data_IF_527777500545
#
_entry.id   IF_527777500545
#
_cell.length_a   1.000
_cell.length_b   1.000
_cell.length_c   1.000
_cell.angle_alpha   90.00
_cell.angle_beta   90.00
_cell.angle_gamma   90.00
#
_symmetry.space_group_name_H-M   'P 1'
#
loop_
_entity.id
_entity.type
_entity.pdbx_description
1 polymer ?
#
# COMPACT_ATOMS: atom_id res chain seq x y z
N UNK A 1 2.37 -26.92 29.13
CA UNK A 1 2.66 -27.27 30.64
C UNK A 1 3.59 -28.30 30.74
N UNK A 2 3.49 -29.16 30.01
CA UNK A 2 4.19 -30.79 30.15
C UNK A 2 5.86 -30.30 29.62
N UNK A 3 6.03 -29.89 28.42
CA UNK A 3 6.97 -29.20 27.38
C UNK A 3 7.96 -28.61 28.30
N UNK A 4 7.30 -27.14 29.43
CA UNK A 4 8.35 -26.95 30.08
C UNK A 4 9.15 -27.73 31.28
N UNK A 5 8.20 -28.69 31.73
CA UNK A 5 8.81 -29.61 32.43
C UNK A 5 10.06 -30.77 32.25
N UNK A 6 9.82 -30.59 30.57
CA UNK A 6 10.46 -31.58 30.63
C UNK A 6 12.33 -31.44 30.15
N UNK A 7 11.93 -29.83 30.75
CA UNK A 7 13.97 -29.31 30.19
C UNK A 7 13.95 -28.93 28.92
N UNK A 8 12.73 -28.76 27.96
CA UNK A 8 13.10 -28.40 26.64
C UNK A 8 13.49 -26.62 26.60
N UNK A 9 14.07 -26.07 25.74
CA UNK A 9 14.60 -24.83 25.51
C UNK A 9 13.49 -24.15 24.65
N UNK A 10 13.30 -22.78 24.74
CA UNK A 10 12.45 -21.87 24.11
C UNK A 10 12.10 -22.21 23.05
N UNK A 11 13.04 -22.79 21.99
CA UNK A 11 13.09 -22.43 20.52
C UNK A 11 12.33 -23.61 20.46
N UNK A 12 12.94 -25.43 20.90
CA UNK A 12 12.42 -26.15 20.61
C UNK A 12 11.17 -26.47 21.25
N UNK A 13 10.50 -25.57 22.51
CA UNK A 13 9.34 -25.35 22.51
C UNK A 13 8.20 -24.39 21.48
N UNK A 14 9.04 -23.52 21.03
CA UNK A 14 8.24 -22.59 19.69
C UNK A 14 7.92 -23.53 18.67
N UNK A 15 8.97 -24.70 18.53
CA UNK A 15 8.88 -25.11 17.33
C UNK A 15 7.74 -26.45 17.43
N UNK A 16 7.94 -27.37 18.40
CA UNK A 16 6.93 -28.23 19.13
C UNK A 16 5.25 -27.13 18.80
N UNK A 17 5.00 -26.49 19.25
CA UNK A 17 4.06 -25.78 18.92
C UNK A 17 3.42 -24.90 17.75
N UNK A 18 4.52 -25.33 16.75
CA UNK A 18 4.24 -24.29 15.71
C UNK A 18 3.92 -23.01 15.87
N UNK A 19 4.55 -22.13 16.67
CA UNK A 19 4.62 -21.06 17.32
C UNK A 19 6.12 -20.27 17.14
N UNK A 20 5.84 -18.67 17.00
CA UNK A 20 7.05 -17.85 17.03
C UNK A 20 7.65 -18.19 18.31
N UNK A 21 8.60 -17.67 18.45
CA UNK A 21 9.33 -17.88 20.05
C UNK A 21 9.30 -16.31 20.67
N UNK A 22 8.58 -15.27 20.38
CA UNK A 22 8.17 -14.34 20.78
C UNK A 22 6.66 -14.50 21.51
N UNK A 23 6.00 -14.93 20.90
CA UNK A 23 4.56 -15.29 21.56
C UNK A 23 4.62 -16.50 22.73
N UNK A 24 5.57 -17.31 22.03
CA UNK A 24 5.51 -18.53 23.17
C UNK A 24 6.06 -17.84 24.66
N UNK A 25 7.72 -16.89 24.70
CA UNK A 25 8.03 -16.26 25.23
C UNK A 25 6.97 -15.08 26.21
N UNK A 26 6.19 -14.63 25.60
CA UNK A 26 4.82 -13.55 25.96
C UNK A 26 4.12 -14.57 26.63
N UNK A 27 4.13 -15.99 26.44
CA UNK A 27 3.06 -16.72 27.16
C UNK A 27 3.57 -17.48 28.41
N UNK A 28 4.62 -17.72 28.40
CA UNK A 28 5.38 -17.67 29.27
C UNK A 28 5.63 -17.11 30.45
N UNK A 29 5.89 -15.54 30.27
CA UNK A 29 5.55 -14.64 31.27
C UNK A 29 4.03 -14.45 31.89
N UNK A 30 3.41 -14.74 31.08
CA UNK A 30 1.78 -14.79 31.55
C UNK A 30 1.14 -15.80 32.49
N UNK A 31 2.41 -16.90 32.83
CA UNK A 31 2.40 -17.84 33.14
C UNK A 31 3.12 -18.59 34.83
N UNK A 32 3.50 -17.02 34.79
CA UNK A 32 4.41 -16.64 36.10
C UNK A 32 3.93 -15.75 36.83
N UNK A 33 4.15 -16.23 38.00
CA UNK A 33 3.42 -15.28 39.76
C UNK A 33 3.69 -13.91 39.18
N UNK A 34 2.37 -12.81 39.49
CA UNK A 34 2.77 -11.51 39.23
C UNK A 34 4.03 -11.01 39.41
N UNK A 35 4.37 -10.87 40.45
CA UNK A 35 5.82 -10.49 41.22
C UNK A 35 7.19 -11.16 40.44
N UNK A 36 6.65 -12.28 39.24
CA UNK A 36 7.86 -12.49 38.68
C UNK A 36 7.68 -12.02 37.22
N UNK A 37 6.81 -11.36 36.98
CA UNK A 37 6.44 -11.48 35.41
C UNK A 37 7.73 -10.19 34.85
N UNK A 38 7.72 -9.45 35.90
CA UNK A 38 8.86 -8.03 35.14
C UNK A 38 10.53 -8.62 34.94
N UNK A 39 10.59 -10.32 35.33
CA UNK A 39 12.12 -10.47 34.83
C UNK A 39 12.62 -10.47 33.41
N UNK A 40 13.70 -10.13 33.07
CA UNK A 40 14.10 -10.57 31.80
C UNK A 40 14.21 -11.69 31.13
N UNK A 41 13.51 -11.32 29.31
CA UNK A 41 13.25 -12.33 28.92
C UNK A 41 14.12 -13.81 28.46
N UNK A 42 15.51 -13.25 28.88
CA UNK A 42 16.41 -14.20 28.74
C UNK A 42 16.21 -15.68 30.20
N UNK A 43 15.41 -15.42 31.13
CA UNK A 43 14.81 -15.34 32.70
C UNK A 43 13.66 -16.38 33.00
N UNK A 44 12.65 -15.73 31.85
CA UNK A 44 11.57 -16.40 32.00
C UNK A 44 11.30 -17.81 31.86
N UNK A 45 11.99 -18.72 31.28
CA UNK A 45 11.87 -19.93 31.03
C UNK A 45 12.49 -20.26 32.50
N UNK A 46 13.77 -19.82 33.16
CA UNK A 46 14.23 -20.57 34.27
C UNK A 46 13.26 -20.29 35.82
N UNK A 47 12.85 -18.81 35.56
CA UNK A 47 11.25 -18.33 36.36
C UNK A 47 10.43 -19.15 36.37
N UNK A 48 9.76 -20.07 34.58
CA UNK A 48 8.38 -20.65 35.16
C UNK A 48 8.75 -22.24 35.69
N UNK A 49 10.18 -22.70 35.49
CA UNK A 49 11.00 -24.13 35.69
C UNK A 49 10.99 -23.74 37.27
N UNK A 50 10.92 -22.82 38.03
CA UNK A 50 11.06 -22.65 39.51
C UNK A 50 9.40 -22.51 40.29
N UNK A 51 8.94 -22.38 39.23
CA UNK A 51 7.72 -21.69 40.08
C UNK A 51 6.58 -22.74 39.51
N UNK A 52 6.96 -23.61 38.62
CA UNK A 52 6.53 -24.98 38.00
C UNK A 52 6.75 -26.27 39.17
N UNK A 53 7.90 -26.26 39.57
CA UNK A 53 8.50 -26.85 40.72
C UNK A 53 7.76 -26.89 41.98
N UNK A 54 7.04 -25.65 42.35
CA UNK A 54 6.09 -25.48 43.79
C UNK A 54 5.32 -26.48 43.66
N UNK A 55 5.04 -27.50 44.75
CA UNK A 55 4.15 -28.39 44.90
C UNK A 55 2.45 -27.37 44.84
N UNK A 56 2.10 -26.51 45.49
CA UNK A 56 1.03 -25.22 45.43
C UNK A 56 1.11 -24.24 44.66
N UNK A 57 1.74 -24.41 43.21
CA UNK A 57 1.73 -23.21 42.37
C UNK A 57 -0.02 -23.28 41.06
N UNK A 58 -0.23 -22.42 42.23
CA UNK A 58 -1.85 -22.51 41.30
C UNK A 58 -1.57 -21.35 39.92
N UNK A 59 -1.69 -22.39 39.19
CA UNK A 59 -1.44 -21.82 37.65
C UNK A 59 -3.20 -21.10 37.08
N UNK A 60 -4.06 -21.83 37.60
CA UNK A 60 -5.55 -21.37 37.40
C UNK A 60 -5.95 -20.04 37.83
N UNK A 61 -5.31 -19.75 38.87
CA UNK A 61 -5.55 -18.17 39.67
C UNK A 61 -4.88 -17.63 39.12
N UNK A 62 -3.02 -17.87 38.71
CA UNK A 62 -2.57 -17.06 38.03
C UNK A 62 -2.92 -16.46 36.71
N UNK A 63 -3.96 -17.04 35.85
CA UNK A 63 -4.29 -16.97 34.54
C UNK A 63 -5.29 -16.27 34.81
N UNK A 64 -6.25 -16.39 35.79
CA UNK A 64 -7.45 -15.41 36.43
C UNK A 64 -7.07 -13.61 36.52
N UNK A 65 -6.02 -13.95 37.41
CA UNK A 65 -5.49 -12.45 37.72
C UNK A 65 -4.31 -12.16 36.88
N UNK A 66 -4.74 -12.36 35.50
CA UNK A 66 -3.74 -11.47 34.13
C UNK A 66 -4.66 -11.07 33.64
N UNK A 67 -4.18 -9.64 33.71
CA UNK A 67 -4.84 -8.55 32.93
C UNK A 67 -5.38 -8.96 31.36
N UNK A 68 -6.26 -8.98 30.87
CA UNK A 68 -6.70 -8.61 29.69
C UNK A 68 -5.89 -7.85 28.92
N UNK A 69 -5.51 -8.72 27.71
CA UNK A 69 -4.42 -7.96 26.86
C UNK A 69 -4.79 -6.49 26.23
N UNK A 70 -3.65 -5.89 26.70
CA UNK A 70 -4.13 -4.36 26.10
C UNK A 70 -4.97 -4.58 24.79
N UNK A 71 -5.51 -3.35 24.27
CA UNK A 71 -6.32 -3.30 22.57
C UNK A 71 -4.85 -2.93 22.08
N UNK A 72 -5.31 -3.35 20.69
CA UNK A 72 -4.82 -3.60 19.90
C UNK A 72 -4.03 -1.91 19.48
N UNK A 73 -2.69 -1.63 19.16
CA UNK A 73 -2.54 -0.32 19.27
C UNK A 73 -3.19 0.03 18.27
N UNK A 74 -3.41 1.59 17.83
CA UNK A 74 -4.33 2.21 16.40
C UNK A 74 -3.34 1.97 15.58
N UNK A 75 -3.48 1.32 14.56
CA UNK A 75 -3.15 1.04 12.81
C UNK A 75 -2.98 3.17 12.99
N UNK A 76 -1.19 3.24 12.70
CA UNK A 76 -1.05 4.22 12.05
C UNK A 76 -1.83 4.65 11.07
N UNK A 77 -2.84 5.62 10.51
CA UNK A 77 -3.68 5.32 8.95
C UNK A 77 -2.18 6.65 8.71
N UNK A 78 -1.23 6.09 7.11
CA UNK A 78 -0.53 6.55 6.80
C UNK A 78 -1.45 7.37 5.59
N UNK A 79 -1.22 8.63 6.32
CA UNK A 79 -1.89 9.60 5.39
C UNK A 79 -0.80 10.49 4.42
N UNK A 80 -1.42 9.51 2.94
CA UNK A 80 -0.87 10.33 1.77
C UNK A 80 -1.18 11.51 1.65
N UNK A 81 -0.36 12.64 0.97
CA UNK A 81 -1.20 13.86 0.60
C UNK A 81 -0.60 14.11 -0.65
N UNK A 82 -1.24 15.73 -1.03
CA UNK A 82 -0.81 15.05 -3.05
C UNK A 82 -1.38 14.22 -3.94
N UNK A 83 -0.63 14.13 -5.17
CA UNK A 83 -1.05 13.21 -6.02
C UNK A 83 -0.77 11.62 -5.88
N UNK A 84 0.08 11.42 -4.52
CA UNK A 84 -0.17 10.25 -3.54
C UNK A 84 -1.42 10.07 -2.74
N UNK A 85 -1.79 10.84 -2.47
CA UNK A 85 -3.25 11.05 -1.58
C UNK A 85 -4.42 10.86 -2.88
N UNK A 86 -4.20 10.92 -3.91
CA UNK A 86 -5.49 10.42 -4.68
C UNK A 86 -5.95 9.12 -4.70
N UNK A 87 -7.26 9.06 -4.64
CA UNK A 87 -7.94 7.43 -4.85
C UNK A 87 -7.40 6.85 -6.04
N UNK A 88 -7.01 5.56 -6.54
CA UNK A 88 -6.71 4.96 -7.65
C UNK A 88 -7.72 5.69 -8.82
N UNK A 89 -9.04 5.88 -8.71
CA UNK A 89 -9.68 5.82 -9.77
C UNK A 89 -9.62 7.53 -10.51
N UNK A 90 -9.49 8.41 -9.28
CA UNK A 90 -9.44 10.14 -9.67
C UNK A 90 -7.72 10.14 -10.10
N UNK A 91 -6.94 9.22 -9.52
CA UNK A 91 -5.49 8.98 -10.39
C UNK A 91 -5.77 8.93 -11.77
N UNK A 92 -6.49 8.07 -12.13
CA UNK A 92 -6.23 7.60 -13.82
C UNK A 92 -7.27 8.51 -14.42
N UNK A 93 -8.60 9.31 -13.72
CA UNK A 93 -9.02 10.35 -14.39
C UNK A 93 -8.36 11.64 -14.83
N UNK A 94 -7.91 11.97 -13.68
CA UNK A 94 -7.14 12.97 -13.95
C UNK A 94 -5.67 12.84 -15.22
N UNK A 95 -5.05 11.90 -14.73
CA UNK A 95 -3.79 11.79 -15.52
C UNK A 95 -4.79 11.42 -17.29
N UNK A 96 -5.43 10.87 -17.53
CA UNK A 96 -5.74 10.47 -18.38
C UNK A 96 -6.65 12.20 -19.04
N UNK A 97 -7.16 13.01 -18.57
CA UNK A 97 -7.50 14.67 -18.86
C UNK A 97 -6.71 15.38 -19.18
N UNK A 98 -5.62 15.34 -18.31
CA UNK A 98 -4.46 16.37 -18.47
C UNK A 98 -3.77 15.93 -20.01
N UNK A 99 -3.64 14.28 -19.75
CA UNK A 99 -2.72 13.88 -21.20
C UNK A 99 -3.47 14.21 -22.46
N UNK A 100 -4.88 13.94 -22.60
CA UNK A 100 -5.67 14.22 -23.66
C UNK A 100 -6.12 15.88 -23.93
N UNK A 101 -5.63 16.47 -22.88
CA UNK A 101 -5.67 17.82 -23.25
C UNK A 101 -4.98 18.87 -23.90
N UNK A 102 -3.67 17.87 -23.89
CA UNK A 102 -2.34 18.75 -24.07
C UNK A 102 -2.00 19.94 -24.27
N UNK A 103 -2.41 20.36 -22.87
CA UNK A 103 -2.76 21.83 -22.97
C UNK A 103 -0.71 22.25 -22.22
N UNK A 104 -0.26 23.17 -23.18
CA UNK A 104 1.02 23.67 -22.97
C UNK A 104 1.25 24.16 -21.57
N UNK A 105 2.39 23.58 -21.22
CA UNK A 105 3.08 23.81 -19.82
C UNK A 105 2.40 22.86 -18.91
N UNK A 106 1.83 21.98 -19.19
CA UNK A 106 1.72 20.80 -18.33
C UNK A 106 2.28 19.24 -18.22
N UNK A 107 3.35 19.74 -18.69
CA UNK A 107 4.01 18.34 -19.35
C UNK A 107 4.64 17.88 -17.93
N UNK A 108 5.54 18.40 -16.91
CA UNK A 108 5.81 18.39 -15.52
C UNK A 108 5.12 17.63 -14.78
N UNK A 109 3.65 18.20 -14.74
CA UNK A 109 2.57 17.49 -14.30
C UNK A 109 2.32 16.29 -14.71
N UNK A 110 1.98 16.26 -16.28
CA UNK A 110 1.75 14.43 -16.33
C UNK A 110 3.18 13.87 -16.21
N UNK A 111 4.35 14.36 -15.97
CA UNK A 111 5.71 13.38 -15.72
C UNK A 111 5.05 13.01 -14.29
N UNK A 112 4.55 13.84 -13.37
CA UNK A 112 4.41 13.24 -11.77
C UNK A 112 3.15 12.67 -12.18
N UNK A 113 2.09 12.89 -12.53
CA UNK A 113 1.15 11.63 -12.70
C UNK A 113 1.34 10.62 -13.26
N UNK A 114 2.12 10.44 -14.34
CA UNK A 114 2.44 9.00 -15.25
C UNK A 114 3.77 8.31 -14.01
N UNK A 115 4.32 8.85 -13.55
CA UNK A 115 4.92 8.08 -12.13
C UNK A 115 4.68 7.64 -11.43
N UNK A 116 2.90 8.48 -10.75
CA UNK A 116 2.35 7.74 -9.90
C UNK A 116 1.81 7.03 -10.06
N UNK A 117 0.67 7.20 -11.56
CA UNK A 117 0.06 6.37 -11.77
C UNK A 117 1.32 4.39 -12.39
N UNK A 118 2.39 4.58 -12.38
CA UNK A 118 3.00 3.90 -12.91
C UNK A 118 3.47 2.63 -11.25
N UNK A 119 3.94 3.74 -10.25
CA UNK A 119 4.02 3.62 -8.80
C UNK A 119 3.06 2.85 -8.24
N UNK A 120 2.02 3.25 -8.67
CA UNK A 120 0.68 2.43 -8.08
C UNK A 120 -0.26 1.45 -9.20
N UNK A 121 0.80 0.90 -10.06
CA UNK A 121 0.50 -0.23 -10.82
C UNK A 121 -1.16 0.35 -11.93
N UNK A 122 -1.19 0.76 -11.82
CA UNK A 122 -2.99 1.14 -12.75
C UNK A 122 -2.44 1.81 -14.04
N UNK A 123 -1.63 1.43 -14.75
CA UNK A 123 -1.27 1.27 -16.49
C UNK A 123 -2.40 0.46 -16.98
N UNK A 124 -2.98 -0.48 -16.98
CA UNK A 124 -4.20 -1.37 -17.02
C UNK A 124 -5.67 -0.48 -16.71
N UNK A 125 -5.52 0.15 -16.15
CA UNK A 125 -7.05 1.00 -16.01
C UNK A 125 -6.76 2.00 -16.81
N UNK A 126 -5.90 2.52 -17.28
CA UNK A 126 -5.38 4.35 -17.84
C UNK A 126 -5.85 3.30 -18.99
N UNK A 127 -5.25 2.27 -19.69
CA UNK A 127 -5.34 1.65 -21.03
C UNK A 127 -6.92 1.98 -21.17
N UNK A 128 -7.94 0.97 -21.02
CA UNK A 128 -8.68 0.86 -20.59
C UNK A 128 -9.68 2.30 -20.21
N UNK A 129 -9.50 3.00 -19.74
CA UNK A 129 -10.36 4.42 -19.76
C UNK A 129 -9.96 4.98 -21.22
N UNK A 130 -8.58 4.77 -21.45
CA UNK A 130 -8.35 5.35 -23.42
C UNK A 130 -8.99 4.88 -24.00
N UNK A 131 -9.02 3.24 -24.28
CA UNK A 131 -9.94 2.82 -25.06
C UNK A 131 -11.11 3.12 -25.02
N UNK A 132 -11.87 3.53 -24.14
CA UNK A 132 -13.47 3.45 -23.86
C UNK A 132 -13.72 5.01 -24.51
N UNK A 133 -12.52 5.89 -24.47
CA UNK A 133 -12.85 7.58 -25.46
C UNK A 133 -12.48 7.11 -26.46
N UNK A 134 -11.66 6.33 -26.92
CA UNK A 134 -11.48 6.19 -28.28
C UNK A 134 -12.75 5.52 -28.92
N UNK A 135 -13.18 4.54 -28.99
CA UNK A 135 -14.53 3.91 -28.77
C UNK A 135 -15.96 5.10 -28.84
N UNK A 136 -15.81 6.25 -27.74
CA UNK A 136 -16.98 7.01 -27.83
C UNK A 136 -16.65 8.02 -28.67
N UNK A 137 -15.97 8.51 -29.51
CA UNK A 137 -15.42 9.80 -30.11
C UNK A 137 -15.14 8.82 -31.55
N UNK A 138 -15.45 7.60 -31.75
CA UNK A 138 -15.62 7.06 -32.81
C UNK A 138 -14.45 7.53 -34.01
N UNK A 139 -13.83 7.58 -33.35
CA UNK A 139 -12.05 7.64 -34.06
C UNK A 139 -11.40 6.73 -34.48
N UNK A 140 -11.50 5.22 -33.81
CA UNK A 140 -11.23 4.08 -34.17
C UNK A 140 -11.20 3.25 -34.77
N UNK A 141 -10.65 2.20 -35.77
CA UNK A 141 -11.21 1.17 -35.89
C UNK A 141 -11.09 0.08 -35.44
N UNK A 142 -12.74 -0.32 -34.98
CA UNK A 142 -12.53 -1.26 -33.81
C UNK A 142 -11.62 -2.41 -33.49
N UNK A 143 -10.76 -2.75 -34.98
CA UNK A 143 -9.98 -3.81 -34.62
C UNK A 143 -8.71 -3.30 -33.77
N UNK A 144 -8.11 -1.56 -33.82
CA UNK A 144 -6.89 -1.37 -33.76
C UNK A 144 -7.34 -0.59 -32.33
N UNK A 145 -7.79 0.16 -31.81
CA UNK A 145 -8.61 0.99 -30.35
C UNK A 145 -7.80 -0.02 -29.24
N UNK A 146 -7.59 -0.96 -28.76
CA UNK A 146 -6.71 -1.55 -27.75
C UNK A 146 -5.29 -1.27 -27.83
N UNK A 147 -4.68 -1.73 -28.92
CA UNK A 147 -3.35 -1.69 -29.32
C UNK A 147 -3.29 -0.82 -29.52
N UNK A 148 -3.79 0.48 -29.83
CA UNK A 148 -3.59 2.27 -29.62
C UNK A 148 -3.70 2.79 -28.37
N UNK A 149 -4.87 2.30 -27.82
CA UNK A 149 -5.11 2.88 -26.61
C UNK A 149 -3.41 2.44 -25.62
N UNK A 150 -2.88 0.78 -25.80
CA UNK A 150 -1.76 0.50 -24.90
C UNK A 150 -0.33 1.03 -25.64
N UNK A 151 -0.30 1.29 -26.65
CA UNK A 151 0.72 2.17 -27.52
C UNK A 151 0.53 3.54 -27.01
N UNK A 152 -0.42 4.54 -26.64
CA UNK A 152 -0.83 5.42 -26.25
C UNK A 152 -0.07 5.78 -24.74
N UNK A 153 -0.68 4.74 -23.93
CA UNK A 153 -0.17 4.67 -21.93
C UNK A 153 1.06 4.19 -21.77
N UNK A 154 1.74 3.75 -22.91
CA UNK A 154 3.25 3.13 -22.75
C UNK A 154 3.87 4.40 -23.32
N UNK A 155 3.98 5.01 -24.03
CA UNK A 155 4.39 6.68 -24.42
C UNK A 155 4.34 7.26 -23.51
N UNK A 156 3.29 7.36 -22.91
CA UNK A 156 2.85 8.24 -21.88
C UNK A 156 3.81 7.72 -20.42
N UNK A 157 3.31 6.65 -20.24
CA UNK A 157 4.30 6.28 -19.24
C UNK A 157 6.01 6.41 -19.35
N UNK A 158 6.73 6.49 -20.88
CA UNK A 158 8.14 6.68 -20.68
C UNK A 158 8.45 7.77 -20.71
N UNK A 159 8.16 8.94 -20.25
CA UNK A 159 8.60 10.04 -19.93
C UNK A 159 9.05 10.68 -21.17
N UNK A 160 9.06 11.63 -21.89
CA UNK A 160 9.68 12.18 -22.81
C UNK A 160 9.69 14.06 -23.03
N UNK A 161 10.52 14.75 -23.17
CA UNK A 161 10.05 16.00 -23.35
C UNK A 161 9.77 16.37 -24.81
N UNK A 162 8.99 15.32 -25.61
CA UNK A 162 8.39 15.10 -26.76
C UNK A 162 6.58 15.65 -26.00
N UNK A 163 6.05 16.18 -26.92
CA UNK A 163 4.61 15.33 -26.58
C UNK A 163 4.16 14.63 -27.01
N UNK A 164 3.01 13.78 -26.74
CA UNK A 164 3.26 12.26 -27.66
C UNK A 164 2.90 12.56 -28.45
N UNK A 165 3.01 11.74 -29.79
CA UNK A 165 3.10 11.99 -31.50
C UNK A 165 1.49 12.07 -31.92
N UNK A 166 0.10 11.96 -30.76
CA UNK A 166 -1.08 11.35 -31.03
C UNK A 166 -1.75 13.14 -30.07
N UNK A 167 -0.73 14.20 -29.82
CA UNK A 167 -0.98 15.62 -29.20
C UNK A 167 -2.18 16.49 -30.55
N UNK A 168 -3.22 15.55 -30.72
CA UNK A 168 -3.45 15.90 -31.90
C UNK A 168 -4.62 17.59 -31.74
N UNK A 169 -4.31 18.20 -30.76
CA UNK A 169 -5.13 19.13 -30.51
C UNK A 169 -4.17 20.08 -30.57
N UNK A 170 -3.43 20.81 -31.44
CA UNK A 170 -2.93 22.02 -32.02
C UNK A 170 -4.07 23.37 -31.58
N UNK A 171 -4.38 24.21 -30.77
CA UNK A 171 -5.42 25.41 -31.22
C UNK A 171 -5.00 26.29 -32.11
N UNK A 172 -5.71 26.51 -33.25
CA UNK A 172 -4.93 27.73 -33.87
C UNK A 172 -4.90 28.71 -33.96
N UNK A 173 -3.57 29.48 -33.63
CA UNK A 173 -3.51 30.48 -33.43
C UNK A 173 -4.88 31.70 -34.05
N UNK A 174 -5.71 31.83 -32.92
CA UNK A 174 -6.63 32.83 -33.73
C UNK A 174 -6.41 33.86 -34.57
N UNK A 175 -6.93 33.43 -35.76
CA UNK A 175 -7.09 35.04 -36.16
C UNK A 175 -7.91 35.80 -36.15
N UNK A 176 -7.50 36.52 -34.82
CA UNK A 176 -8.23 37.91 -34.75
C UNK A 176 -7.16 38.93 -35.13
N UNK A 177 -7.37 39.32 -36.54
CA UNK A 177 -6.41 40.76 -36.60
C UNK A 177 -7.89 41.01 -37.47
N UNK A 178 -8.97 41.80 -37.16
CA UNK A 178 -10.29 42.32 -37.93
C UNK A 178 -9.16 43.62 -37.66
N UNK A 179 -8.75 43.98 -38.85
CA UNK A 179 -8.48 45.19 -39.34
C UNK A 179 -9.53 45.99 -39.05
N UNK A 180 -9.58 46.89 -37.91
CA UNK A 180 -10.39 48.23 -38.51
C UNK A 180 -9.62 48.87 -39.70
N UNK A 181 -10.68 49.24 -40.90
CA UNK A 181 -10.62 50.56 -40.99
C UNK A 181 -11.85 51.16 -41.48
N UNK A 182 -12.37 51.80 -40.87
CA UNK A 182 -13.38 52.77 -41.42
C UNK A 182 -12.59 54.17 -41.64
N UNK A 183 -12.10 54.64 -43.05
CA UNK A 183 -11.87 56.17 -43.55
C UNK A 183 -12.61 55.88 -44.69
#
# INVERSE_FOLDING_TARGET
>A
MKLAREGRDADAIAEALGRTRPVVLQRMRRLLPLDHRGCPTDRILSALRAAVAEPDYDWRTTVLLTPPPPPPAPVQEVVRTGLAGLDPDQLVRVTHAVAVSATPGSQDLLDELAREVARQHLEHRLVALHQRHLRRTNRGDLATDRDTAEAWAAELLRGGDEPPAYAWYRPEPSSQSRSGRWE
#
